data_IF_732905300756
#
_entry.id   IF_732905300756
#
_cell.length_a   1.000
_cell.length_b   1.000
_cell.length_c   1.000
_cell.angle_alpha   90.00
_cell.angle_beta   90.00
_cell.angle_gamma   90.00
#
_symmetry.space_group_name_H-M   'P 1'
#
loop_
_entity.id
_entity.type
_entity.pdbx_description
1 polymer ?
#
# COMPACT_ATOMS: atom_id res chain seq x y z
N UNK A 1 11.34 10.43 25.52
CA UNK A 1 10.18 11.25 23.83
C UNK A 1 11.25 11.58 22.98
N UNK A 2 12.50 12.76 23.07
CA UNK A 2 13.40 13.28 21.58
C UNK A 2 13.98 12.04 20.85
N UNK A 3 14.63 11.14 21.03
CA UNK A 3 14.49 10.01 20.17
C UNK A 3 13.60 9.35 19.26
N UNK A 4 12.26 9.46 20.17
CA UNK A 4 11.80 8.61 19.00
C UNK A 4 11.01 9.24 17.98
N UNK A 5 10.77 10.85 18.34
CA UNK A 5 10.47 11.99 17.88
C UNK A 5 11.51 12.32 16.50
N UNK A 6 12.74 11.87 16.62
CA UNK A 6 14.00 12.15 15.57
C UNK A 6 13.70 11.33 14.62
N UNK A 7 13.59 9.68 15.40
CA UNK A 7 13.44 8.61 14.43
C UNK A 7 12.12 8.77 13.36
N UNK A 8 10.88 9.08 14.17
CA UNK A 8 9.71 9.44 13.14
C UNK A 8 9.93 11.21 12.39
N UNK A 9 10.87 11.81 12.79
CA UNK A 9 11.28 13.29 11.80
C UNK A 9 11.95 13.06 10.93
N UNK A 10 12.55 11.56 11.01
CA UNK A 10 13.69 11.12 10.08
C UNK A 10 12.99 10.10 8.67
N UNK A 11 12.39 9.51 9.73
CA UNK A 11 11.40 8.49 8.36
C UNK A 11 10.26 8.98 8.10
N UNK A 12 9.52 10.18 8.35
CA UNK A 12 8.77 11.12 7.73
C UNK A 12 9.62 11.98 6.79
N UNK A 13 10.95 12.56 7.05
CA UNK A 13 11.55 13.31 6.31
C UNK A 13 12.35 12.70 5.64
N UNK A 14 12.66 11.11 5.25
CA UNK A 14 12.88 10.39 4.20
C UNK A 14 11.17 9.55 3.63
N UNK A 15 10.69 9.58 4.42
CA UNK A 15 8.90 9.75 3.61
C UNK A 15 8.73 11.30 2.65
N UNK A 16 9.67 12.18 3.37
CA UNK A 16 9.83 13.23 2.16
C UNK A 16 10.96 13.03 1.35
N UNK A 17 11.78 12.18 1.57
CA UNK A 17 13.16 12.36 0.37
C UNK A 17 12.67 10.69 -0.69
N UNK A 18 11.52 9.99 0.11
CA UNK A 18 11.62 9.25 -1.21
C UNK A 18 11.02 10.02 -2.03
N UNK A 19 11.67 10.30 -3.04
CA UNK A 19 11.16 11.09 -3.81
C UNK A 19 9.85 10.96 -4.57
N UNK A 20 8.83 11.67 -3.90
CA UNK A 20 7.45 12.49 -4.28
C UNK A 20 7.57 12.57 -5.61
N UNK A 21 6.59 12.13 -6.66
CA UNK A 21 6.46 12.84 -8.11
C UNK A 21 6.96 14.64 -7.79
N UNK A 22 7.82 15.16 -8.39
CA UNK A 22 8.13 16.49 -8.38
C UNK A 22 6.86 17.39 -8.53
N UNK A 23 6.87 17.79 -7.37
CA UNK A 23 5.27 19.03 -7.45
C UNK A 23 4.99 19.84 -7.99
N UNK A 24 5.39 19.75 -9.19
CA UNK A 24 4.99 20.46 -10.22
C UNK A 24 4.04 19.49 -11.36
N UNK A 25 4.26 17.92 -11.24
CA UNK A 25 3.34 17.26 -11.48
C UNK A 25 2.61 16.59 -10.79
N UNK A 26 2.21 17.11 -8.98
CA UNK A 26 1.40 16.56 -7.94
C UNK A 26 0.17 18.35 -7.82
N UNK A 27 0.77 19.61 -8.41
CA UNK A 27 -0.10 20.79 -8.36
C UNK A 27 -1.46 20.58 -8.75
N UNK A 28 -1.40 19.85 -10.22
CA UNK A 28 -2.85 19.62 -10.98
C UNK A 28 -3.38 18.70 -10.13
N UNK A 29 -2.99 17.93 -9.18
CA UNK A 29 -4.17 16.66 -8.93
C UNK A 29 -4.75 17.07 -8.09
N UNK A 30 -6.42 16.51 -7.85
CA UNK A 30 -7.07 16.58 -6.40
C UNK A 30 -6.71 16.29 -5.17
N UNK A 31 -6.59 16.73 -3.90
CA UNK A 31 -6.01 16.40 -2.75
C UNK A 31 -6.02 14.71 -2.14
N UNK A 32 -7.01 14.01 -2.75
CA UNK A 32 -7.65 13.26 -2.68
C UNK A 32 -6.15 12.36 -3.52
N UNK A 33 -5.53 12.59 -4.66
CA UNK A 33 -4.40 11.75 -5.62
C UNK A 33 -2.90 12.17 -4.97
N UNK A 34 -2.86 13.31 -4.07
CA UNK A 34 -1.89 13.25 -3.90
C UNK A 34 -1.18 12.83 -2.80
N UNK A 35 -1.52 12.09 -1.84
CA UNK A 35 -1.54 11.10 -1.02
C UNK A 35 -1.64 9.28 -1.39
N UNK A 36 -1.52 9.13 -2.87
CA UNK A 36 -1.98 7.63 -3.39
C UNK A 36 -0.96 7.24 -4.02
N UNK A 37 -0.03 8.57 -4.01
CA UNK A 37 1.07 7.42 -4.59
C UNK A 37 2.48 7.30 -4.21
N UNK A 38 3.25 6.22 -4.11
CA UNK A 38 4.59 5.82 -3.61
C UNK A 38 5.53 5.55 -4.63
N UNK A 39 6.57 6.04 -4.33
CA UNK A 39 7.95 5.19 -5.52
C UNK A 39 8.91 4.18 -3.81
N UNK A 40 9.02 3.53 -4.56
CA UNK A 40 10.05 2.30 -3.78
C UNK A 40 11.24 2.27 -4.29
N UNK A 41 12.54 2.94 -3.89
CA UNK A 41 13.76 2.37 -3.85
C UNK A 41 14.44 2.17 -2.73
N UNK A 42 14.13 1.87 -1.54
CA UNK A 42 14.87 1.88 -0.21
C UNK A 42 14.33 1.33 0.69
N UNK A 43 14.89 0.19 1.94
CA UNK A 43 14.39 -0.02 2.93
C UNK A 43 14.99 0.66 4.31
N UNK A 44 14.58 0.05 5.26
CA UNK A 44 15.13 0.75 6.71
C UNK A 44 16.69 0.96 7.03
N UNK A 45 16.74 2.16 7.37
CA UNK A 45 18.56 2.76 7.71
C UNK A 45 18.75 1.78 8.73
N UNK A 46 20.46 0.69 7.91
CA UNK A 46 20.39 0.11 8.45
C UNK A 46 21.52 0.50 9.64
N UNK A 47 21.99 1.32 9.59
CA UNK A 47 23.53 2.13 9.90
C UNK A 47 22.76 2.64 11.96
N UNK A 48 21.40 3.21 11.57
CA UNK A 48 20.16 3.36 12.35
C UNK A 48 19.69 2.05 13.21
N UNK A 49 19.58 1.47 12.90
CA UNK A 49 19.15 -0.13 13.69
C UNK A 49 19.96 -1.17 14.33
N UNK A 50 21.63 -0.81 13.95
CA UNK A 50 23.18 -1.73 13.72
C UNK A 50 23.17 -2.00 15.81
N UNK A 51 22.96 -0.50 16.46
CA UNK A 51 23.33 -0.25 17.43
C UNK A 51 21.51 -0.29 18.54
N UNK A 52 20.70 -0.41 18.22
CA UNK A 52 19.52 -0.99 18.68
C UNK A 52 19.68 -1.71 19.81
N UNK A 53 19.95 -1.70 21.37
CA UNK A 53 19.43 -2.83 22.18
C UNK A 53 17.76 -3.54 21.90
N UNK A 54 17.73 -4.45 22.93
CA UNK A 54 16.81 -4.81 22.77
C UNK A 54 15.16 -3.96 23.35
N UNK A 55 15.68 -3.49 24.69
CA UNK A 55 14.85 -2.48 25.51
C UNK A 55 14.77 -1.17 24.41
N UNK A 56 15.56 -0.86 23.63
CA UNK A 56 14.97 0.32 22.54
C UNK A 56 14.62 -0.12 21.17
N UNK A 57 14.22 -1.49 20.69
CA UNK A 57 13.78 -1.82 19.76
C UNK A 57 12.22 -2.29 20.87
N UNK A 58 12.21 -2.82 21.52
CA UNK A 58 11.12 -2.98 21.99
C UNK A 58 9.79 -1.73 22.26
N UNK A 59 10.38 -0.45 22.72
CA UNK A 59 10.14 0.54 23.13
C UNK A 59 9.86 1.56 21.59
N UNK A 60 10.14 1.32 20.42
CA UNK A 60 10.35 1.79 19.43
C UNK A 60 8.99 1.84 18.87
N UNK A 61 8.10 2.84 18.93
CA UNK A 61 6.42 2.57 18.09
C UNK A 61 6.77 3.02 17.08
N UNK A 62 8.03 3.34 15.73
CA UNK A 62 8.07 3.73 14.88
C UNK A 62 7.84 2.80 13.79
N UNK A 63 7.72 1.34 14.09
CA UNK A 63 7.28 0.77 13.17
C UNK A 63 5.41 0.78 12.93
N UNK A 64 4.82 0.90 14.42
CA UNK A 64 3.31 1.36 14.48
C UNK A 64 3.11 2.60 13.42
N UNK A 65 3.63 3.45 12.99
CA UNK A 65 3.31 4.88 12.36
C UNK A 65 3.17 3.98 10.92
N UNK A 66 4.10 2.65 10.40
CA UNK A 66 3.83 2.28 8.79
C UNK A 66 2.35 1.63 9.06
N UNK A 67 2.08 1.10 10.15
CA UNK A 67 0.55 0.37 10.17
C UNK A 67 -0.39 1.34 9.88
N UNK A 68 -0.31 2.28 10.11
CA UNK A 68 -1.35 3.99 9.20
C UNK A 68 -1.08 3.94 7.96
N UNK A 69 -0.70 3.62 7.41
CA UNK A 69 -0.21 3.37 6.01
C UNK A 69 -1.58 2.50 5.32
N UNK A 70 -1.44 1.02 5.91
CA UNK A 70 -2.80 -0.09 5.44
C UNK A 70 -3.96 0.47 6.32
N UNK A 71 -3.85 1.72 7.54
CA UNK A 71 -5.29 1.73 7.85
C UNK A 71 -5.91 2.56 7.16
N UNK A 72 -5.07 3.63 6.16
CA UNK A 72 -5.50 4.80 5.92
C UNK A 72 -6.83 4.61 4.91
N UNK A 73 -8.07 5.53 4.92
CA UNK A 73 -9.06 4.94 4.61
C UNK A 73 -9.49 5.40 3.12
N UNK A 74 -8.91 6.06 2.33
CA UNK A 74 -7.85 6.21 0.77
C UNK A 74 -7.47 5.10 0.12
N UNK A 75 -7.82 4.55 -1.04
CA UNK A 75 -6.81 3.85 -1.52
C UNK A 75 -5.21 4.83 -2.01
N UNK A 76 -4.73 3.53 -1.73
CA UNK A 76 -3.15 3.83 -1.90
C UNK A 76 -2.70 2.99 -2.77
N UNK A 77 -1.96 3.43 -3.79
CA UNK A 77 -1.45 2.67 -5.45
C UNK A 77 0.57 2.71 -4.89
N UNK A 78 0.69 1.74 -4.72
CA UNK A 78 2.21 1.66 -4.99
C UNK A 78 2.88 1.61 -6.54
N UNK A 79 3.55 2.74 -6.95
CA UNK A 79 4.39 2.84 -8.22
C UNK A 79 5.81 2.03 -8.22
N UNK A 80 6.24 1.27 -8.13
CA UNK A 80 7.29 0.29 -7.39
C UNK A 80 8.63 0.27 -8.90
N UNK A 81 9.87 0.85 -9.12
CA UNK A 81 11.51 1.13 -10.01
C UNK A 81 12.13 0.35 -9.03
N UNK A 82 12.43 -0.38 -9.63
CA UNK A 82 14.05 -0.79 -9.08
C UNK A 82 13.57 -1.69 -8.19
N UNK A 83 14.28 -1.48 -6.51
CA UNK A 83 14.44 -2.51 -6.02
C UNK A 83 13.69 -1.93 -4.83
N UNK A 84 12.69 -3.24 -4.48
CA UNK A 84 11.75 -2.78 -3.47
C UNK A 84 11.92 -4.20 -2.36
N UNK A 85 13.16 -3.74 -1.41
CA UNK A 85 13.85 -4.79 -0.60
C UNK A 85 13.63 -4.35 0.69
N UNK A 86 12.87 -5.66 1.35
CA UNK A 86 13.04 -5.38 3.26
C UNK A 86 11.86 -4.64 3.46
N UNK A 87 11.83 -3.56 4.21
CA UNK A 87 10.69 -2.42 4.40
C UNK A 87 10.21 -1.80 3.55
N UNK A 88 11.05 -1.68 2.22
CA UNK A 88 10.22 -1.01 1.16
C UNK A 88 9.50 -2.16 0.25
N UNK A 89 9.97 -3.22 0.32
CA UNK A 89 8.77 -4.58 0.08
C UNK A 89 8.03 -4.33 0.81
N UNK A 90 7.93 -4.26 2.19
CA UNK A 90 6.68 -4.15 3.38
C UNK A 90 5.77 -3.19 3.21
N UNK A 91 6.36 -2.15 2.63
CA UNK A 91 5.70 -0.87 2.77
C UNK A 91 4.96 -0.68 1.43
N UNK A 92 5.11 -1.44 -0.04
CA UNK A 92 4.70 -1.61 -0.91
C UNK A 92 3.47 -2.82 -0.67
N UNK A 93 3.65 -3.76 0.00
CA UNK A 93 2.74 -4.62 0.40
C UNK A 93 1.69 -4.09 1.72
N UNK A 94 1.97 -2.84 2.41
CA UNK A 94 0.83 -2.20 2.83
C UNK A 94 -0.11 -1.20 1.94
N UNK A 95 0.69 -0.86 0.32
CA UNK A 95 -0.48 -0.39 -0.24
C UNK A 95 -1.48 -1.36 -0.95
N UNK A 96 -2.61 -0.60 -1.54
CA UNK A 96 -3.92 -1.00 -1.80
C UNK A 96 -3.90 -1.91 -3.62
N UNK A 97 -3.36 -1.46 -4.15
CA UNK A 97 -2.62 -2.09 -5.62
C UNK A 97 -1.27 -1.51 -5.34
N UNK A 98 -0.57 -2.36 -6.30
CA UNK A 98 0.96 -2.15 -6.31
C UNK A 98 1.55 -2.28 -8.51
N UNK A 99 1.43 -1.85 -8.59
CA UNK A 99 2.10 -1.72 -10.12
C UNK A 99 3.58 -1.26 -9.89
N UNK A 100 4.39 -2.59 -10.76
CA UNK A 100 6.00 -2.37 -11.00
C UNK A 100 6.03 -2.37 -12.57
N UNK A 101 7.27 -1.25 -12.69
CA UNK A 101 8.01 -1.21 -13.27
C UNK A 101 8.71 -2.67 -14.15
N UNK A 102 9.14 -2.71 -15.13
CA UNK A 102 10.25 -4.56 -15.90
C UNK A 102 11.22 -4.36 -15.10
N UNK A 103 11.66 -2.90 -14.51
CA UNK A 103 13.00 -2.75 -13.79
C UNK A 103 12.71 -3.71 -12.52
N UNK A 104 12.07 -3.74 -12.29
CA UNK A 104 11.48 -3.66 -10.45
C UNK A 104 11.96 -5.36 -9.73
N UNK A 105 12.43 -5.32 -8.75
CA UNK A 105 13.34 -6.49 -8.07
C UNK A 105 12.01 -6.07 -6.64
N UNK A 106 11.57 -7.37 -6.07
CA UNK A 106 10.63 -7.49 -4.53
C UNK A 106 11.64 -8.33 -4.11
N UNK A 107 11.86 -8.41 -2.94
CA UNK A 107 12.37 -9.30 -1.78
C UNK A 107 12.51 -8.77 -0.51
N UNK A 108 12.31 -9.69 0.49
CA UNK A 108 13.01 -10.07 1.86
C UNK A 108 13.81 -10.62 2.73
N UNK A 109 15.52 -9.31 1.95
CA UNK A 109 16.52 -10.25 2.30
C UNK A 109 16.93 -10.16 4.00
N UNK A 110 16.16 -9.93 4.62
CA UNK A 110 16.58 -9.52 6.33
C UNK A 110 17.34 -10.35 6.71
N UNK A 111 17.12 -11.90 6.69
CA UNK A 111 17.97 -12.76 7.26
C UNK A 111 19.73 -12.49 7.00
N UNK A 112 19.85 -12.08 6.12
CA UNK A 112 20.84 -12.50 5.16
C UNK A 112 21.98 -11.30 6.12
N UNK A 113 21.28 -10.02 6.96
CA UNK A 113 22.17 -9.02 8.19
C UNK A 113 21.81 -9.42 9.18
N UNK A 114 21.15 -10.80 9.64
CA UNK A 114 21.09 -11.48 10.88
C UNK A 114 19.35 -10.87 11.33
N UNK A 115 18.41 -10.40 10.48
CA UNK A 115 17.46 -10.05 11.40
C UNK A 115 16.36 -10.71 10.97
N UNK A 116 14.83 -10.07 10.95
CA UNK A 116 13.65 -10.86 10.27
C UNK A 116 12.99 -9.73 10.04
N UNK A 117 11.82 -9.39 8.82
CA UNK A 117 10.81 -8.76 8.54
C UNK A 117 10.30 -8.63 9.42
N UNK A 118 10.48 -6.91 9.93
CA UNK A 118 9.66 -6.43 10.92
C UNK A 118 8.28 -5.55 10.70
N UNK A 119 8.06 -4.92 9.48
CA UNK A 119 6.90 -4.41 9.17
C UNK A 119 5.93 -5.32 8.54
N UNK A 120 6.17 -6.46 8.64
CA UNK A 120 4.88 -7.43 8.30
C UNK A 120 5.01 -8.14 7.17
N UNK A 121 6.49 -8.41 6.62
CA UNK A 121 6.58 -8.99 5.51
C UNK A 121 6.27 -10.02 5.73
N UNK A 122 6.67 -11.15 6.86
CA UNK A 122 6.15 -12.38 7.10
C UNK A 122 4.93 -12.37 7.24
N UNK A 123 3.90 -12.06 7.67
CA UNK A 123 2.53 -12.10 7.23
C UNK A 123 2.09 -11.70 5.93
N UNK A 124 2.08 -10.28 5.41
CA UNK A 124 1.57 -10.39 4.53
C UNK A 124 2.15 -11.15 3.19
N UNK A 125 3.60 -11.47 2.63
CA UNK A 125 4.35 -11.84 1.57
C UNK A 125 3.21 -13.49 1.85
N UNK A 126 3.40 -14.00 2.28
CA UNK A 126 2.28 -15.02 2.29
C UNK A 126 1.01 -15.30 1.65
N UNK A 127 0.20 -14.34 2.44
CA UNK A 127 -0.88 -13.84 1.40
C UNK A 127 -1.03 -13.60 0.40
N UNK A 128 -0.03 -12.80 -0.29
CA UNK A 128 -0.11 -12.73 -1.32
C UNK A 128 0.69 -13.41 -2.33
N UNK A 129 1.90 -14.19 -2.27
CA UNK A 129 2.52 -15.27 -3.11
C UNK A 129 2.41 -16.45 -2.92
N UNK A 130 1.05 -17.03 -1.78
CA UNK A 130 1.70 -18.30 -1.05
C UNK A 130 3.05 -18.62 -0.10
N UNK A 131 2.39 -19.87 0.71
CA UNK A 131 3.31 -20.36 1.40
C UNK A 131 4.76 -20.82 0.89
N UNK A 132 5.03 -21.30 -0.07
CA UNK A 132 6.12 -21.80 -0.75
C UNK A 132 6.96 -21.10 -1.05
N UNK A 133 6.38 -20.12 -1.91
CA UNK A 133 7.01 -18.58 -2.67
C UNK A 133 8.00 -17.48 -1.51
N UNK A 134 7.11 -17.21 -0.87
CA UNK A 134 7.07 -16.51 0.74
C UNK A 134 8.25 -17.02 1.66
N UNK A 135 8.26 -18.39 1.94
CA UNK A 135 9.46 -19.23 2.76
C UNK A 135 10.92 -18.93 1.66
N UNK A 136 10.89 -19.46 0.32
CA UNK A 136 11.85 -19.20 -0.09
C UNK A 136 12.30 -17.87 -0.22
N UNK A 137 11.57 -16.77 -0.38
CA UNK A 137 11.94 -15.38 -0.46
C UNK A 137 12.60 -15.18 1.04
N UNK A 138 11.60 -15.22 2.19
CA UNK A 138 12.50 -14.75 3.10
C UNK A 138 13.90 -15.55 3.87
N UNK A 139 13.55 -16.96 3.49
CA UNK A 139 14.55 -17.85 4.08
C UNK A 139 16.02 -17.78 3.38
N UNK A 140 15.95 -17.59 2.01
CA UNK A 140 17.29 -17.36 1.32
C UNK A 140 17.71 -16.20 1.37
N UNK A 141 16.89 -15.16 1.23
CA UNK A 141 16.92 -13.61 0.76
C UNK A 141 16.61 -13.67 -0.70
N UNK A 142 16.27 -14.41 -1.19
CA UNK A 142 16.11 -14.60 -2.81
C UNK A 142 15.12 -13.31 -3.08
N UNK A 143 15.21 -12.78 -4.26
CA UNK A 143 14.92 -11.55 -4.92
C UNK A 143 13.23 -12.61 -6.37
N UNK A 144 12.94 -11.66 -6.30
CA UNK A 144 11.98 -12.11 -7.79
C UNK A 144 11.68 -10.72 -8.06
N UNK A 145 11.64 -10.97 -9.74
CA UNK A 145 11.58 -9.67 -10.66
C UNK A 145 9.57 -9.51 -11.10
N UNK A 146 9.73 -8.77 -11.64
CA UNK A 146 8.29 -7.65 -11.87
C UNK A 146 7.67 -8.84 -12.50
N UNK A 147 7.89 -9.53 -13.29
CA UNK A 147 6.71 -10.40 -14.00
C UNK A 147 6.71 -11.19 -13.06
N UNK A 148 7.55 -12.44 -12.00
CA UNK A 148 7.62 -13.16 -11.31
C UNK A 148 6.29 -12.93 -10.20
N UNK A 149 6.46 -11.62 -9.82
CA UNK A 149 5.77 -11.20 -8.58
C UNK A 149 4.36 -10.96 -9.34
N UNK A 150 4.42 -10.44 -10.44
CA UNK A 150 2.88 -10.47 -11.28
C UNK A 150 2.32 -11.88 -11.26
N UNK A 151 2.78 -12.67 -11.60
CA UNK A 151 2.35 -14.19 -11.74
C UNK A 151 2.29 -14.77 -10.23
N UNK A 152 2.66 -14.64 -9.32
CA UNK A 152 2.66 -14.83 -8.07
C UNK A 152 1.45 -14.28 -6.87
N UNK A 153 0.91 -12.93 -7.90
CA UNK A 153 -0.29 -12.04 -6.99
C UNK A 153 0.48 -10.76 -6.44
N UNK A 154 1.72 -10.94 -6.20
CA UNK A 154 2.13 -9.35 -5.14
C UNK A 154 1.84 -8.33 -6.52
N UNK A 155 2.09 -8.61 -7.22
CA UNK A 155 2.02 -7.27 -8.39
C UNK A 155 0.58 -7.60 -9.43
N UNK A 156 0.10 -6.35 -9.74
CA UNK A 156 -1.21 -5.61 -10.24
C UNK A 156 -0.69 -5.90 -11.95
N UNK A 157 0.01 -5.09 -12.34
CA UNK A 157 0.18 -5.06 -13.01
C UNK A 157 1.84 -4.23 -13.44
N UNK A 158 2.19 -4.95 -14.68
CA UNK A 158 3.96 -3.90 -14.54
C UNK A 158 3.83 -3.49 -16.39
N UNK A 159 4.43 -2.52 -16.36
CA UNK A 159 4.67 -1.33 -17.03
C UNK A 159 6.02 -1.21 -17.50
N UNK A 160 6.35 -0.34 -18.62
CA UNK A 160 7.73 0.10 -18.79
C UNK A 160 8.21 1.37 -17.76
N UNK A 161 9.34 1.27 -17.51
CA UNK A 161 9.81 2.48 -16.64
C UNK A 161 9.08 3.56 -16.52
N UNK A 162 9.29 3.74 -17.51
CA UNK A 162 9.03 5.69 -17.76
C UNK A 162 7.44 5.71 -17.96
N UNK A 163 6.58 4.47 -17.52
CA UNK A 163 5.21 4.89 -17.68
C UNK A 163 4.44 4.17 -16.45
N UNK A 164 5.25 3.52 -15.48
CA UNK A 164 4.71 2.84 -14.32
C UNK A 164 3.97 3.93 -13.36
N UNK A 165 4.64 5.26 -13.23
CA UNK A 165 3.82 6.34 -12.59
C UNK A 165 2.52 7.20 -13.36
N UNK A 166 2.80 7.17 -14.28
CA UNK A 166 1.63 7.99 -15.25
C UNK A 166 0.45 6.95 -14.82
N UNK A 167 0.39 5.53 -15.29
CA UNK A 167 -0.45 4.47 -15.40
C UNK A 167 -1.26 4.60 -13.77
N UNK A 168 -0.35 4.68 -12.51
CA UNK A 168 -0.66 5.03 -11.32
C UNK A 168 -1.86 6.22 -10.84
N UNK A 169 -0.68 7.14 -11.69
CA UNK A 169 -1.88 8.48 -11.58
C UNK A 169 -3.27 8.24 -12.47
N UNK A 170 -2.87 7.86 -13.57
CA UNK A 170 -4.55 7.32 -14.50
C UNK A 170 -5.29 6.21 -13.46
N UNK A 171 -4.86 5.42 -12.96
CA UNK A 171 -5.66 4.61 -12.04
C UNK A 171 -6.71 5.30 -10.54
N UNK A 172 -5.32 6.68 -10.42
CA UNK A 172 -5.73 7.05 -8.67
C UNK A 172 -7.23 8.26 -9.40
N UNK A 173 -7.23 8.91 -10.76
CA UNK A 173 -7.80 9.54 -11.25
C UNK A 173 -8.89 8.85 -11.96
N UNK A 174 -9.24 7.45 -12.32
CA UNK A 174 -10.42 6.98 -11.96
C UNK A 174 -11.13 6.44 -11.00
N UNK A 175 -10.06 6.35 -9.81
CA UNK A 175 -10.97 6.44 -8.35
C UNK A 175 -11.73 7.11 -7.92
N UNK A 176 -10.77 8.22 -8.25
CA UNK A 176 -11.00 9.66 -7.81
C UNK A 176 -12.22 10.24 -8.51
N UNK A 177 -12.98 9.60 -9.79
CA UNK A 177 -14.30 10.54 -9.57
C UNK A 177 -15.26 9.87 -9.27
N UNK A 178 -14.94 8.43 -8.31
CA UNK A 178 -16.07 7.55 -7.79
C UNK A 178 -16.28 8.49 -6.18
N UNK A 179 -17.64 7.71 -5.92
CA UNK A 179 -17.48 8.78 -4.22
C UNK A 179 -16.44 8.20 -3.66
N UNK A 180 -15.87 9.17 -2.60
CA UNK A 180 -14.96 8.98 -2.00
C UNK A 180 -15.24 7.72 -0.53
N UNK A 181 -16.69 8.36 -0.28
CA UNK A 181 -17.43 7.30 1.01
C UNK A 181 -17.76 5.53 0.65
N UNK A 182 -18.06 5.33 -0.39
CA UNK A 182 -18.17 4.15 -1.11
C UNK A 182 -16.54 3.55 -1.50
N UNK A 183 -15.95 4.27 -1.75
CA UNK A 183 -14.46 3.61 -2.13
C UNK A 183 -13.77 3.53 -0.78
N UNK A 184 -14.29 4.28 -0.07
CA UNK A 184 -13.84 3.91 1.57
C UNK A 184 -14.49 2.39 2.23
N UNK A 185 -15.62 2.32 2.07
CA UNK A 185 -16.36 1.27 2.77
C UNK A 185 -15.64 0.21 1.50
N UNK A 186 -15.80 0.33 0.31
CA UNK A 186 -15.41 -1.13 -0.18
C UNK A 186 -13.82 -1.71 0.15
N UNK A 187 -12.73 -0.57 0.28
CA UNK A 187 -11.94 -0.73 1.26
C UNK A 187 -11.48 -1.58 2.16
N UNK A 188 -12.23 -1.57 2.95
CA UNK A 188 -12.30 -1.40 4.57
C UNK A 188 -13.09 -2.64 4.11
N UNK A 189 -14.27 -3.09 3.56
CA UNK A 189 -14.81 -4.52 3.53
C UNK A 189 -13.74 -5.44 2.70
N UNK A 190 -13.09 -5.00 1.90
CA UNK A 190 -11.80 -5.92 0.94
C UNK A 190 -10.73 -6.61 1.89
N UNK A 191 -10.29 -5.61 2.81
CA UNK A 191 -9.58 -5.51 3.74
C UNK A 191 -9.54 -6.56 5.08
N UNK A 192 -11.11 -6.46 5.32
CA UNK A 192 -11.54 -7.29 5.80
C UNK A 192 -11.01 -9.04 5.90
N UNK A 193 -11.28 -9.06 4.75
CA UNK A 193 -10.90 -10.70 4.07
C UNK A 193 -9.43 -11.35 4.62
N UNK A 194 -8.56 -10.44 5.14
CA UNK A 194 -7.52 -10.83 5.34
C UNK A 194 -7.57 -11.22 6.75
N UNK A 195 -8.75 -10.62 7.75
CA UNK A 195 -8.91 -11.07 8.85
C UNK A 195 -9.56 -11.71 9.38
N UNK A 196 -10.54 -12.09 8.94
CA UNK A 196 -11.43 -12.65 9.37
C UNK A 196 -11.95 -14.28 8.75
N UNK A 197 -12.55 -14.86 9.16
CA UNK A 197 -13.36 -16.26 8.18
C UNK A 197 -14.27 -16.21 6.98
N UNK A 198 -14.12 -16.46 5.83
CA UNK A 198 -15.43 -16.09 4.72
C UNK A 198 -16.60 -15.74 5.27
N UNK A 199 -17.23 -16.91 6.45
CA UNK A 199 -18.58 -16.33 6.60
C UNK A 199 -18.67 -14.87 7.48
N UNK A 200 -17.81 -14.48 8.47
CA UNK A 200 -17.71 -13.62 9.18
C UNK A 200 -17.29 -12.39 8.24
N UNK A 201 -16.83 -12.57 7.40
CA UNK A 201 -16.09 -11.62 6.31
C UNK A 201 -17.36 -11.27 5.17
N UNK A 202 -18.32 -12.17 5.26
CA UNK A 202 -19.44 -12.20 4.40
C UNK A 202 -20.58 -11.08 5.08
N UNK A 203 -20.41 -11.56 6.16
CA UNK A 203 -21.79 -10.83 7.06
C UNK A 203 -21.39 -9.32 7.30
N UNK A 204 -19.90 -8.91 7.48
CA UNK A 204 -19.36 -7.53 7.40
C UNK A 204 -19.58 -6.77 6.18
N UNK A 205 -19.42 -7.49 5.22
CA UNK A 205 -19.66 -6.98 3.93
C UNK A 205 -21.07 -6.65 3.28
N UNK A 206 -22.29 -7.63 4.25
CA UNK A 206 -23.53 -7.40 3.81
C UNK A 206 -23.94 -5.97 4.94
N UNK A 207 -23.52 -5.94 6.19
CA UNK A 207 -23.23 -4.58 7.05
C UNK A 207 -22.81 -3.12 6.34
N UNK A 208 -21.63 -3.37 6.19
CA UNK A 208 -21.10 -2.48 5.18
C UNK A 208 -21.78 -2.22 3.40
N UNK A 209 -22.28 -2.94 3.05
CA UNK A 209 -23.25 -2.65 1.91
C UNK A 209 -24.63 -2.16 2.60
N UNK A 210 -25.17 -2.80 3.31
CA UNK A 210 -26.79 -1.77 3.81
C UNK A 210 -26.22 -0.18 3.77
N UNK A 211 -25.19 -0.47 4.74
CA UNK A 211 -24.94 1.07 5.07
C UNK A 211 -24.84 2.09 3.82
N UNK A 212 -24.18 1.65 3.05
CA UNK A 212 -24.38 2.67 1.48
C UNK A 212 -25.94 3.26 1.32
N UNK A 213 -27.20 2.40 1.69
CA UNK A 213 -28.10 3.23 1.01
C UNK A 213 -28.72 4.44 1.91
N UNK A 214 -27.51 4.59 3.77
CA UNK A 214 -27.86 6.20 4.04
C UNK A 214 -26.60 7.14 3.05
N UNK A 215 -25.98 6.98 2.19
CA UNK A 215 -25.53 8.03 1.67
C UNK A 215 -26.13 8.40 0.66
N UNK A 216 -26.14 9.77 0.69
CA UNK A 216 -26.31 10.22 -1.03
C UNK A 216 -25.98 10.12 -2.27
N UNK A 217 -24.42 9.64 -2.26
CA UNK A 217 -24.03 8.96 -3.41
C UNK A 217 -24.65 7.98 -3.97
N UNK A 218 -25.11 6.95 -2.98
CA UNK A 218 -26.01 5.71 -3.73
C UNK A 218 -26.93 6.22 -4.21
N UNK A 219 -27.79 7.57 -3.97
CA UNK A 219 -28.82 7.79 -4.45
C UNK A 219 -28.62 8.25 -5.79
N UNK A 220 -27.78 9.34 -6.04
CA UNK A 220 -27.17 9.43 -7.25
C UNK A 220 -27.09 8.50 -7.87
N UNK A 221 -25.91 7.63 -7.51
CA UNK A 221 -25.15 6.60 -8.55
C UNK A 221 -26.91 6.08 -9.34
N UNK A 222 -26.75 5.66 -8.50
CA UNK A 222 -28.12 4.73 -9.42
C UNK A 222 -29.12 5.46 -9.70
N UNK A 223 -29.63 6.86 -9.76
CA UNK A 223 -30.35 7.66 -10.60
C UNK A 223 -29.83 7.66 -12.05
N UNK A 224 -28.43 8.30 -11.46
CA UNK A 224 -27.79 8.57 -12.84
C UNK A 224 -27.36 7.10 -13.53
N UNK A 225 -27.08 5.73 -13.34
CA UNK A 225 -27.00 4.52 -13.99
C UNK A 225 -28.64 4.13 -14.56
N UNK A 226 -29.62 4.73 -13.97
CA UNK A 226 -30.46 4.65 -14.91
C UNK A 226 -31.17 5.53 -15.52
N UNK A 227 -30.74 6.79 -15.25
CA UNK A 227 -30.45 7.42 -16.74
C UNK A 227 -29.88 7.66 -17.33
N UNK A 228 -29.13 7.05 -17.59
CA UNK A 228 -27.88 7.11 -18.57
C UNK A 228 -27.04 8.20 -18.33
N UNK A 229 -26.83 8.71 -17.36
CA UNK A 229 -25.87 9.75 -17.33
C UNK A 229 -24.47 9.76 -16.24
N UNK A 230 -24.14 10.98 -16.55
CA UNK A 230 -22.78 10.76 -15.67
C UNK A 230 -23.09 11.08 -14.01
N UNK A 231 -22.91 10.72 -12.75
CA UNK A 231 -23.28 10.40 -11.23
C UNK A 231 -22.21 11.98 -11.23
N UNK A 232 -22.95 12.50 -10.37
CA UNK A 232 -22.06 13.61 -9.69
C UNK A 232 -21.95 13.46 -7.95
N UNK A 233 -21.03 13.15 -7.56
CA UNK A 233 -20.68 11.96 -6.36
C UNK A 233 -20.15 13.78 -5.54
N UNK A 234 -20.56 13.95 -3.99
CA UNK A 234 -20.62 14.81 -3.30
C UNK A 234 -19.67 14.02 -2.32
N UNK A 235 -19.29 12.88 -2.44
CA UNK A 235 -19.22 11.97 -0.75
C UNK A 235 -19.69 12.22 0.72
N UNK A 236 -20.88 12.50 0.44
CA UNK A 236 -22.15 12.41 1.28
C UNK A 236 -23.21 11.61 1.42
#
# INVERSE_FOLDING_TARGET
>A
MHFANRCLLKSLVHWKAFKMTPPSKLSSLPDLIKHSLFSTEAGADIDEMKNLHFSDAFKNTALDVWNSVSEFKKPIIAAVRGYALGGGCELAMMCDIVYAAENAQFGQPEVTIGTIPGAGGTQRLIRAVGKSLAMEMILSGARINANEAKAAGLVSKVYPVENVLNEAIATAQRIGKLSPIIVSIAKKSIQKAFETSLKDGLDFERHLFNSTFATEDQKEGMDAFLKKRKPQFTGS
#
